data_IF_674512590673
#
_entry.id   IF_674512590673
#
_cell.length_a   1.000
_cell.length_b   1.000
_cell.length_c   1.000
_cell.angle_alpha   90.00
_cell.angle_beta   90.00
_cell.angle_gamma   90.00
#
_symmetry.space_group_name_H-M   'P 1'
#
loop_
_entity.id
_entity.type
_entity.pdbx_description
1 polymer ?
#
# COMPACT_ATOMS: atom_id res chain seq x y z
N UNK A 1 -12.13 -8.46 -15.99
CA UNK A 1 -10.75 -7.00 -15.24
C UNK A 1 -10.39 -6.58 -16.30
N UNK A 2 -10.15 -5.47 -16.57
CA UNK A 2 -9.90 -4.87 -17.70
C UNK A 2 -8.39 -4.20 -16.70
N UNK A 3 -7.10 -3.80 -16.95
CA UNK A 3 -5.72 -2.99 -16.18
C UNK A 3 -5.61 -1.93 -17.22
N UNK A 4 -5.67 -1.13 -16.89
CA UNK A 4 -4.91 0.32 -17.50
C UNK A 4 -3.82 0.62 -16.57
N UNK A 5 -2.49 0.29 -17.09
CA UNK A 5 -1.35 1.30 -16.50
C UNK A 5 -1.12 2.37 -16.92
N UNK A 6 -0.68 3.39 -15.95
CA UNK A 6 -0.57 4.59 -16.73
C UNK A 6 0.80 5.25 -15.39
N UNK A 7 1.59 5.75 -16.18
CA UNK A 7 2.85 6.29 -15.32
C UNK A 7 2.23 7.85 -14.55
N UNK A 8 3.14 7.81 -13.49
CA UNK A 8 2.90 8.67 -12.06
C UNK A 8 2.70 10.09 -12.87
N UNK A 9 3.49 10.70 -14.20
CA UNK A 9 3.57 12.10 -14.68
C UNK A 9 2.68 12.08 -15.89
N UNK A 10 2.21 11.16 -16.29
CA UNK A 10 1.70 11.54 -18.01
C UNK A 10 -0.12 11.37 -17.20
N UNK A 11 -0.58 11.12 -16.08
CA UNK A 11 -1.57 11.33 -16.11
C UNK A 11 -1.92 12.43 -14.90
N UNK A 12 -3.16 12.99 -15.26
CA UNK A 12 -3.86 13.89 -14.46
C UNK A 12 -4.36 13.19 -13.32
N UNK A 13 -5.08 13.88 -11.99
CA UNK A 13 -5.89 13.50 -11.41
C UNK A 13 -7.59 13.56 -12.23
N UNK A 14 -7.64 14.99 -12.50
CA UNK A 14 -8.92 14.66 -13.14
C UNK A 14 -9.15 13.54 -14.36
N UNK A 15 -8.39 13.42 -15.20
CA UNK A 15 -8.15 12.03 -15.96
C UNK A 15 -8.03 10.93 -15.64
N UNK A 16 -7.70 10.80 -14.71
CA UNK A 16 -7.46 9.27 -14.21
C UNK A 16 -8.85 8.80 -13.24
N UNK A 17 -9.99 10.07 -12.81
CA UNK A 17 -11.18 10.06 -12.35
C UNK A 17 -12.31 9.86 -13.40
N UNK A 18 -11.89 10.15 -14.31
CA UNK A 18 -12.71 10.54 -16.13
C UNK A 18 -12.67 8.69 -16.44
N UNK A 19 -11.36 8.22 -15.85
CA UNK A 19 -11.66 6.49 -16.39
C UNK A 19 -12.65 5.67 -15.29
N UNK A 20 -13.12 6.22 -14.58
CA UNK A 20 -14.16 5.79 -13.62
C UNK A 20 -13.82 4.65 -13.09
N UNK A 21 -12.61 4.40 -12.46
CA UNK A 21 -11.61 3.23 -11.94
C UNK A 21 -12.81 2.70 -10.85
N UNK A 22 -12.81 1.19 -10.54
CA UNK A 22 -13.15 1.01 -9.81
C UNK A 22 -11.95 0.60 -8.48
N UNK A 23 -11.38 0.39 -8.63
CA UNK A 23 -9.73 0.01 -7.77
C UNK A 23 -8.75 1.18 -8.64
N UNK A 24 -8.07 1.62 -7.55
CA UNK A 24 -6.52 2.09 -7.84
C UNK A 24 -5.46 0.77 -6.92
N UNK A 25 -4.47 0.84 -8.14
CA UNK A 25 -3.31 0.83 -7.55
C UNK A 25 -2.01 1.16 -7.83
N UNK A 26 -1.27 1.90 -6.83
CA UNK A 26 0.04 2.69 -6.23
C UNK A 26 1.11 1.48 -6.22
N UNK A 27 1.89 1.36 -7.32
CA UNK A 27 3.16 0.58 -7.17
C UNK A 27 3.96 1.34 -7.87
N UNK A 28 4.62 2.41 -7.96
CA UNK A 28 5.70 3.35 -8.61
C UNK A 28 6.90 3.04 -8.17
N UNK A 29 7.75 2.82 -9.47
CA UNK A 29 9.12 2.63 -9.23
C UNK A 29 10.11 3.07 -8.64
N UNK A 30 11.59 2.82 -8.21
CA UNK A 30 11.95 3.78 -7.76
C UNK A 30 12.48 4.70 -7.80
N UNK A 31 12.29 5.58 -6.59
CA UNK A 31 11.59 7.18 -6.59
C UNK A 31 11.55 7.58 -5.08
N UNK A 32 12.14 8.61 -4.66
CA UNK A 32 11.72 9.30 -3.36
C UNK A 32 9.96 9.79 -3.24
N UNK A 33 9.36 9.60 -2.18
CA UNK A 33 7.85 9.29 -2.39
C UNK A 33 7.34 11.14 -2.73
N UNK A 34 8.32 12.25 -2.07
CA UNK A 34 8.54 13.14 -2.58
C UNK A 34 8.58 13.56 -3.94
N UNK A 35 8.62 13.06 -4.67
CA UNK A 35 8.58 12.66 -5.98
C UNK A 35 7.99 11.78 -6.61
N UNK A 36 7.08 10.81 -5.75
CA UNK A 36 6.01 10.20 -6.41
C UNK A 36 4.74 10.94 -7.40
N UNK A 37 5.22 12.03 -7.94
CA UNK A 37 4.48 12.49 -8.75
C UNK A 37 2.45 13.10 -8.21
N UNK A 38 2.00 12.36 -9.47
CA UNK A 38 0.43 12.57 -8.88
C UNK A 38 -0.01 11.62 -7.59
N UNK A 39 0.57 10.71 -7.08
CA UNK A 39 0.46 9.44 -6.39
C UNK A 39 -0.18 10.16 -4.90
N UNK A 40 0.19 11.15 -4.29
CA UNK A 40 0.16 11.87 -3.31
C UNK A 40 -1.87 12.19 -3.26
N UNK A 41 -1.91 13.31 -4.40
CA UNK A 41 -3.34 13.35 -4.67
C UNK A 41 -4.26 12.57 -5.36
N UNK A 42 -3.71 11.54 -6.08
CA UNK A 42 -4.41 10.65 -6.56
C UNK A 42 -5.10 9.56 -5.31
N UNK A 43 -4.14 9.24 -4.00
CA UNK A 43 -4.61 9.21 -2.47
C UNK A 43 -5.96 9.48 -2.02
N UNK A 44 -5.70 10.91 -2.19
CA UNK A 44 -6.39 12.26 -1.32
C UNK A 44 -7.39 11.95 -2.47
N UNK A 45 -7.63 12.07 -3.46
CA UNK A 45 -8.99 11.92 -4.65
C UNK A 45 -9.78 10.76 -4.57
N UNK A 46 -9.18 9.57 -4.13
CA UNK A 46 -9.46 8.05 -4.04
C UNK A 46 -10.10 8.09 -2.70
N UNK A 47 -9.73 8.59 -1.61
CA UNK A 47 -10.37 9.22 -0.09
C UNK A 47 -11.58 9.75 -0.40
N UNK A 48 -11.61 10.93 -0.89
CA UNK A 48 -13.05 11.79 -1.13
C UNK A 48 -14.00 11.24 -1.98
N UNK A 49 -13.56 10.38 -3.22
CA UNK A 49 -14.37 9.64 -3.92
C UNK A 49 -14.54 8.09 -3.41
N UNK A 50 -13.82 7.84 -2.13
CA UNK A 50 -14.23 6.44 -1.97
C UNK A 50 -14.20 4.63 -2.47
N UNK A 51 -13.02 5.43 -3.87
CA UNK A 51 -12.98 4.30 -4.69
C UNK A 51 -11.39 3.54 -3.27
N UNK A 52 -11.63 2.54 -4.05
CA UNK A 52 -10.96 1.41 -3.17
C UNK A 52 -9.27 1.63 -3.78
N UNK A 53 -8.38 1.53 -2.94
CA UNK A 53 -7.08 2.01 -3.51
C UNK A 53 -5.37 0.91 -2.49
N UNK A 54 -5.00 0.38 -3.36
CA UNK A 54 -4.00 -0.62 -2.38
C UNK A 54 -2.60 0.35 -3.05
N UNK A 55 -1.76 0.20 -2.32
CA UNK A 55 -0.26 1.12 -1.99
C UNK A 55 0.84 -0.05 -1.93
N UNK A 56 1.55 -0.47 -2.89
CA UNK A 56 2.40 -1.58 -2.96
C UNK A 56 4.00 -0.76 -2.83
N UNK A 57 5.13 -0.37 -1.60
CA UNK A 57 5.95 -0.31 -1.50
C UNK A 57 6.05 1.13 -1.49
N UNK A 58 6.23 1.88 -2.50
CA UNK A 58 6.25 3.32 -2.53
C UNK A 58 4.67 3.77 -2.48
N UNK A 59 3.73 2.93 -2.78
CA UNK A 59 2.21 3.25 -3.03
C UNK A 59 1.91 3.27 -1.36
N UNK A 60 2.86 2.63 -0.21
CA UNK A 60 2.13 2.32 0.95
C UNK A 60 2.78 3.32 1.56
N UNK A 61 3.80 3.80 1.28
CA UNK A 61 4.68 5.04 1.95
C UNK A 61 3.80 6.49 1.61
N UNK A 62 3.18 6.38 0.26
CA UNK A 62 2.25 7.23 -0.38
C UNK A 62 1.17 7.32 0.59
N UNK A 63 0.29 6.41 1.21
CA UNK A 63 -0.83 6.38 1.55
C UNK A 63 -0.23 6.59 3.32
N UNK A 64 0.55 6.57 3.74
CA UNK A 64 0.89 6.91 4.92
C UNK A 64 1.12 8.69 4.99
N UNK A 65 1.77 9.36 4.08
CA UNK A 65 2.10 10.64 4.13
C UNK A 65 0.49 11.34 3.51
N UNK A 66 0.29 10.95 3.18
CA UNK A 66 -0.79 11.46 2.13
C UNK A 66 -1.97 11.74 3.40
N UNK A 67 -1.73 10.87 4.66
CA UNK A 67 -2.86 10.95 5.96
C UNK A 67 -2.01 11.58 6.56
N UNK A 68 -0.90 11.86 6.99
CA UNK A 68 -0.03 12.85 7.57
C UNK A 68 0.95 12.18 8.30
N UNK A 69 1.31 10.71 8.32
CA UNK A 69 2.30 10.42 8.59
C UNK A 69 3.50 10.39 8.11
N UNK A 70 4.80 10.35 8.49
CA UNK A 70 6.25 10.78 8.17
C UNK A 70 6.61 9.47 7.14
N UNK A 71 7.81 9.91 6.70
CA UNK A 71 8.22 8.66 5.63
C UNK A 71 9.53 9.11 6.13
N UNK A 72 10.25 7.92 7.00
CA UNK A 72 12.25 8.33 7.75
C UNK A 72 12.58 7.11 6.44
N UNK A 73 13.88 7.48 6.56
CA UNK A 73 14.67 6.07 5.92
C UNK A 73 14.41 5.23 7.50
N UNK A 74 14.73 3.90 6.52
CA UNK A 74 14.78 2.66 7.55
C UNK A 74 16.28 2.71 7.94
N UNK A 75 16.26 2.12 9.24
CA UNK A 75 17.52 2.07 10.33
C UNK A 75 18.47 0.84 9.30
N UNK A 76 17.84 -0.16 8.57
CA UNK A 76 18.60 -0.70 7.68
C UNK A 76 17.62 -0.88 6.04
N UNK A 77 19.32 -0.66 4.97
CA UNK A 77 18.46 -0.59 3.82
C UNK A 77 18.38 -1.84 3.44
N UNK A 78 16.92 -2.51 2.69
CA UNK A 78 16.53 -3.80 2.46
C UNK A 78 16.60 -3.86 0.80
N UNK A 79 17.39 -4.12 0.26
CA UNK A 79 17.04 -4.95 -1.32
C UNK A 79 17.18 -6.45 -1.49
N UNK A 80 15.91 -7.00 -1.55
CA UNK A 80 16.11 -8.77 -1.95
C UNK A 80 15.83 -9.41 -0.91
N UNK A 81 15.85 -9.10 0.36
CA UNK A 81 15.84 -9.89 1.66
C UNK A 81 14.43 -10.10 1.72
N UNK A 82 14.35 -11.41 2.39
CA UNK A 82 13.37 -11.82 3.07
C UNK A 82 12.96 -11.73 4.58
N UNK A 83 11.50 -11.14 4.90
CA UNK A 83 11.07 -10.73 5.86
C UNK A 83 10.29 -11.44 6.06
N UNK A 84 9.93 -11.82 8.17
CA UNK A 84 8.25 -12.60 8.18
C UNK A 84 7.74 -10.99 8.67
N UNK A 85 6.61 -11.39 8.28
CA UNK A 85 5.32 -10.24 8.12
C UNK A 85 4.46 -10.91 8.94
N UNK A 86 4.17 -10.25 9.92
CA UNK A 86 3.39 -10.66 11.12
C UNK A 86 1.99 -9.79 11.29
N UNK A 87 0.79 -10.39 11.42
CA UNK A 87 -0.62 -9.18 10.80
C UNK A 87 -1.70 -10.06 11.57
N UNK A 88 -2.37 -8.41 11.85
CA UNK A 88 -3.52 -9.01 12.53
C UNK A 88 -4.32 -9.71 11.60
N UNK A 89 -4.39 -10.10 10.48
CA UNK A 89 -5.18 -11.10 9.54
C UNK A 89 -6.52 -10.13 9.06
N UNK A 90 -6.42 -8.79 8.87
CA UNK A 90 -7.54 -7.96 8.63
C UNK A 90 -7.20 -7.06 7.03
N UNK A 91 -8.12 -6.74 6.18
CA UNK A 91 -8.18 -6.43 5.47
C UNK A 91 -7.70 -6.95 3.67
N UNK A 92 -6.53 -6.68 3.41
CA UNK A 92 -6.42 -7.57 2.66
C UNK A 92 -5.11 -8.48 3.04
N UNK A 93 -5.38 -9.06 4.15
CA UNK A 93 -4.52 -10.11 4.83
C UNK A 93 -5.71 -10.93 5.73
N UNK A 94 -6.83 -10.90 5.32
CA UNK A 94 -8.13 -11.47 5.81
C UNK A 94 -7.56 -13.14 4.98
N UNK A 95 -7.32 -14.18 6.06
CA UNK A 95 -7.41 -15.69 6.10
C UNK A 95 -6.29 -16.14 5.37
N UNK A 96 -5.23 -15.25 5.95
CA UNK A 96 -3.25 -15.63 5.29
C UNK A 96 -3.10 -15.96 6.81
N UNK A 97 -1.81 -17.12 6.64
CA UNK A 97 -1.22 -17.65 7.78
C UNK A 97 -0.03 -16.48 8.22
N UNK A 98 0.30 -16.43 9.48
CA UNK A 98 0.60 -15.59 10.22
C UNK A 98 1.68 -16.21 11.08
N UNK A 99 3.33 -15.97 10.93
CA UNK A 99 3.96 -14.86 9.85
C UNK A 99 3.64 -15.50 8.55
N UNK A 100 3.78 -14.71 7.31
CA UNK A 100 4.37 -15.42 6.26
C UNK A 100 5.33 -14.81 5.58
N UNK A 101 5.98 -15.55 5.07
CA UNK A 101 7.87 -14.68 4.35
C UNK A 101 7.06 -13.83 2.72
N UNK A 102 7.75 -12.94 2.86
CA UNK A 102 7.56 -11.64 1.47
C UNK A 102 8.96 -11.02 1.18
N UNK A 103 9.17 -10.91 0.21
CA UNK A 103 10.72 -9.76 -0.48
C UNK A 103 10.37 -8.65 -0.04
N UNK A 104 11.50 -7.99 0.43
CA UNK A 104 11.42 -6.77 0.82
C UNK A 104 12.35 -5.49 -0.14
N UNK A 105 12.01 -4.50 -0.31
CA UNK A 105 12.83 -3.59 -0.93
C UNK A 105 12.11 -2.08 -0.87
N UNK A 106 13.30 -2.22 0.28
CA UNK A 106 12.55 -0.55 0.88
C UNK A 106 14.23 -0.20 1.53
N UNK A 107 14.15 1.18 1.42
CA UNK A 107 15.40 1.83 1.76
C UNK A 107 14.97 3.16 2.96
N UNK A 108 13.29 3.02 3.01
CA UNK A 108 12.47 4.22 3.26
C UNK A 108 11.13 3.93 4.00
N UNK A 109 10.30 4.03 5.27
CA UNK A 109 9.47 3.43 5.84
C UNK A 109 8.57 3.95 6.31
N UNK A 110 7.59 3.75 6.60
CA UNK A 110 5.97 5.19 7.22
C UNK A 110 6.38 4.78 8.98
N UNK A 111 6.89 5.71 9.31
CA UNK A 111 6.98 5.96 11.14
C UNK A 111 5.87 5.45 11.78
N UNK A 112 6.17 5.22 13.05
CA UNK A 112 5.17 4.26 13.54
C UNK A 112 4.68 5.76 14.40
N UNK A 113 6.03 6.24 14.89
CA UNK A 113 5.39 7.48 16.10
C UNK A 113 4.64 8.46 15.66
N UNK A 114 4.66 8.98 14.24
CA UNK A 114 3.99 9.40 13.32
C UNK A 114 2.59 9.63 12.97
N UNK A 115 2.69 8.01 12.94
CA UNK A 115 1.08 7.58 12.46
C UNK A 115 -0.14 8.14 13.00
N UNK A 116 -0.79 8.35 11.71
CA UNK A 116 -2.19 9.48 12.35
C UNK A 116 -3.22 8.25 12.71
N UNK A 117 -3.93 9.07 13.68
CA UNK A 117 -5.00 8.29 14.11
C UNK A 117 -6.29 7.15 13.27
N UNK A 118 -5.80 7.80 11.95
CA UNK A 118 -7.01 7.37 11.04
C UNK A 118 -6.50 6.06 10.52
N UNK A 119 -5.27 6.43 10.36
CA UNK A 119 -4.51 4.68 9.67
C UNK A 119 -4.63 3.85 10.90
N UNK A 120 -4.78 2.18 10.60
CA UNK A 120 -4.16 1.25 11.66
C UNK A 120 -2.94 0.19 11.10
N UNK A 121 -2.11 -0.32 11.82
CA UNK A 121 -0.99 -0.87 10.97
C UNK A 121 -1.73 -2.13 11.42
N UNK A 122 -1.67 -2.79 10.13
CA UNK A 122 -2.18 -4.34 9.37
C UNK A 122 -0.87 -5.28 9.39
N UNK A 123 0.33 -5.06 9.42
CA UNK A 123 1.49 -5.81 9.74
C UNK A 123 2.65 -5.16 9.66
N UNK A 124 3.44 -6.06 10.89
CA UNK A 124 4.84 -5.51 11.04
C UNK A 124 5.99 -6.56 11.07
N UNK A 125 7.20 -6.35 11.05
CA UNK A 125 8.02 -7.07 11.42
C UNK A 125 8.16 -7.34 13.10
N UNK A 126 8.89 -8.39 13.66
CA UNK A 126 9.53 -8.30 15.20
C UNK A 126 10.12 -7.09 15.52
N UNK A 127 10.60 -6.05 14.75
CA UNK A 127 11.38 -4.82 15.19
C UNK A 127 10.40 -3.79 15.08
N UNK A 128 9.24 -4.19 15.00
CA UNK A 128 7.97 -2.88 15.43
C UNK A 128 7.95 -2.06 13.82
N UNK A 129 9.23 -2.72 12.98
CA UNK A 129 8.67 -2.22 11.04
C UNK A 129 7.34 -2.18 10.84
N UNK A 130 6.41 -0.93 10.25
CA UNK A 130 5.09 -0.85 9.43
C UNK A 130 5.91 -1.90 8.06
N UNK A 131 4.74 -2.71 7.96
CA UNK A 131 4.83 -3.78 6.80
C UNK A 131 3.44 -3.94 6.20
N UNK A 132 2.52 -3.10 6.52
CA UNK A 132 0.94 -3.37 6.15
C UNK A 132 0.20 -1.61 7.16
N UNK A 133 -0.75 -1.27 5.99
CA UNK A 133 -1.26 -0.52 7.04
C UNK A 133 -2.80 -0.37 6.03
N UNK A 134 -3.81 0.05 6.77
CA UNK A 134 -5.06 0.74 6.35
C UNK A 134 -5.69 1.86 7.07
N UNK A 135 -6.27 2.03 6.12
CA UNK A 135 -6.99 3.55 6.88
C UNK A 135 -8.54 2.66 7.65
N UNK A 136 -8.91 3.59 8.72
CA UNK A 136 -10.11 2.79 9.59
C UNK A 136 -11.71 3.20 9.12
N UNK A 137 -11.56 3.53 8.04
CA UNK A 137 -13.02 3.58 7.38
C UNK A 137 -13.34 3.52 6.21
N UNK A 138 -11.93 4.02 5.28
CA UNK A 138 -11.97 4.00 4.05
C UNK A 138 -10.99 2.56 3.30
N UNK A 139 -11.91 2.11 1.71
CA UNK A 139 -11.26 1.16 1.45
C UNK A 139 -9.53 1.57 0.76
N UNK A 140 -8.75 1.76 1.92
CA UNK A 140 -7.65 2.17 1.47
C UNK A 140 -6.66 1.54 2.23
N UNK A 141 -5.54 0.71 1.57
CA UNK A 141 -4.96 -0.39 2.06
C UNK A 141 -3.67 -0.03 1.65
N UNK A 142 -2.48 -0.58 2.24
CA UNK A 142 -0.62 -0.77 1.66
C UNK A 142 -0.17 -1.90 2.51
N UNK A 143 0.72 -2.37 1.11
CA UNK A 143 1.71 -2.99 2.08
C UNK A 143 3.36 -2.27 1.67
N UNK A 144 4.13 -2.33 2.71
CA UNK A 144 5.28 -2.30 2.44
C UNK A 144 6.40 -3.14 1.61
N UNK A 145 5.89 -4.42 1.50
CA UNK A 145 6.97 -5.34 0.54
C UNK A 145 6.03 -5.73 -0.49
N UNK A 146 7.15 -6.28 -1.77
CA UNK A 146 6.07 -6.92 -2.71
C UNK A 146 5.01 -8.15 -3.18
N UNK A 147 3.78 -8.05 -2.52
CA UNK A 147 2.90 -9.39 -2.82
C UNK A 147 3.06 -10.58 -4.60
N UNK A 148 3.20 -9.45 -5.40
CA UNK A 148 3.31 -9.48 -6.92
C UNK A 148 5.19 -10.47 -6.98
N UNK A 149 5.85 -10.24 -6.00
CA UNK A 149 7.64 -10.96 -6.32
C UNK A 149 7.13 -12.83 -5.96
N UNK A 150 7.48 -13.28 -6.76
CA UNK A 150 7.38 -14.58 -7.00
C UNK A 150 7.80 -15.57 -5.41
N UNK A 151 9.23 -14.67 -4.87
CA UNK A 151 9.22 -15.00 -3.52
C UNK A 151 8.62 -14.53 -2.54
N UNK A 152 7.28 -14.53 -2.57
CA UNK A 152 6.28 -14.05 -1.55
C UNK A 152 5.29 -14.63 -1.67
N UNK A 153 5.13 -15.43 -0.98
CA UNK A 153 4.06 -16.34 0.48
C UNK A 153 2.93 -15.42 0.11
N UNK A 154 1.51 -16.10 -0.64
CA UNK A 154 0.58 -15.64 -0.79
C UNK A 154 0.22 -14.47 -1.47
N UNK A 155 0.68 -13.86 -2.24
CA UNK A 155 1.05 -12.41 -3.35
C UNK A 155 -0.37 -12.48 -3.77
N UNK A 156 -1.21 -13.71 -4.30
CA UNK A 156 -1.81 -13.95 -5.37
C UNK A 156 -3.83 -13.25 -4.30
N UNK A 157 -3.43 -14.22 -3.28
CA UNK A 157 -4.61 -14.47 -2.39
C UNK A 157 -4.61 -13.07 -1.32
N UNK A 158 -4.09 -11.89 -1.17
CA UNK A 158 -3.52 -10.95 -0.83
C UNK A 158 -4.27 -9.66 -1.72
N UNK A 159 -3.80 -10.04 -3.22
CA UNK A 159 -4.53 -9.53 -4.26
C UNK A 159 -6.01 -9.60 -4.12
N UNK A 160 -6.29 -11.13 -3.85
CA UNK A 160 -7.79 -11.27 -4.29
C UNK A 160 -8.46 -10.50 -3.08
N UNK A 161 -7.88 -10.74 -1.76
CA UNK A 161 -8.49 -10.05 -0.74
C UNK A 161 -8.79 -8.94 -1.16
N UNK A 162 -7.82 -8.00 -1.61
CA UNK A 162 -8.53 -6.72 -1.83
C UNK A 162 -9.43 -6.64 -3.40
N UNK A 163 -9.75 -6.97 -3.89
CA UNK A 163 -10.76 -7.18 -4.63
C UNK A 163 -11.81 -7.35 -4.12
N UNK A 164 -11.84 -8.60 -3.65
CA UNK A 164 -13.46 -8.85 -2.12
C UNK A 164 -13.34 -8.01 -1.61
N UNK A 165 -12.64 -6.89 -1.16
CA UNK A 165 -13.36 -5.61 0.01
C UNK A 165 -13.91 -4.79 -0.64
N UNK A 166 -13.69 -4.71 -2.09
CA UNK A 166 -13.62 -4.03 -3.16
C UNK A 166 -15.34 -4.11 -3.77
N UNK A 167 -15.72 -5.70 -4.21
CA UNK A 167 -17.04 -5.73 -4.17
C UNK A 167 -18.25 -5.58 -3.36
N UNK A 168 -17.56 -5.73 -1.75
CA UNK A 168 -18.77 -5.17 -0.64
C UNK A 168 -19.24 -4.05 -0.46
N UNK A 169 -17.78 -3.25 -1.07
CA UNK A 169 -18.43 -1.53 -0.85
C UNK A 169 -18.79 -0.89 -1.94
N UNK A 170 -19.67 -1.67 -3.24
CA UNK A 170 -20.70 -1.49 -4.22
C UNK A 170 -21.54 -1.99 -4.03
#
# INVERSE_FOLDING_TARGET
>A
MDVVVKRNDELTIKDALKMEPTNIMLSPGPCDPEQAGICLELTKAAAVAKIPLIGVCLGHQTIGQAFGGKVIRCHEIVHGKMGHMHHSSKGIFKDLPSPFEATRYHSLIVERETLPDCLEVTAELADGTIMGLQHKTLPIHGCQFHPESIASEHGHKMLQNFLDCTKEAT
#
